data_IF_213523787635
#
_entry.id   IF_213523787635
#
_cell.length_a   1.000
_cell.length_b   1.000
_cell.length_c   1.000
_cell.angle_alpha   90.00
_cell.angle_beta   90.00
_cell.angle_gamma   90.00
#
_symmetry.space_group_name_H-M   'P 1'
#
loop_
_entity.id
_entity.type
_entity.pdbx_description
1 polymer ?
#
# COMPACT_ATOMS: atom_id res chain seq x y z
N UNK A 1 -0.93 7.33 18.02
CA UNK A 1 -1.30 7.27 16.61
C UNK A 1 -3.16 6.66 16.65
N UNK A 2 -4.01 7.82 16.25
CA UNK A 2 -5.40 7.43 16.16
C UNK A 2 -5.87 7.25 15.09
N UNK A 3 -6.92 6.46 15.12
CA UNK A 3 -8.13 6.09 14.00
C UNK A 3 -8.94 6.02 13.82
N UNK A 4 -9.78 6.23 13.04
CA UNK A 4 -11.25 5.74 13.30
C UNK A 4 -12.30 5.65 11.82
N UNK A 5 -12.93 4.52 11.86
CA UNK A 5 -13.51 4.00 10.75
C UNK A 5 -15.20 4.65 11.09
N UNK A 6 -15.69 4.82 9.79
CA UNK A 6 -17.26 4.99 9.74
C UNK A 6 -17.85 3.98 8.98
N UNK A 7 -18.93 3.52 8.74
CA UNK A 7 -19.81 3.20 7.99
C UNK A 7 -20.53 4.39 7.33
N UNK A 8 -20.81 4.03 5.80
CA UNK A 8 -21.83 4.78 4.81
C UNK A 8 -22.70 4.31 5.11
N UNK A 9 -22.60 3.30 4.00
CA UNK A 9 -24.26 2.30 3.92
C UNK A 9 -23.10 1.12 3.47
N UNK A 10 -24.21 -0.31 3.89
CA UNK A 10 -23.45 -1.41 4.06
C UNK A 10 -21.94 -1.80 4.23
N UNK A 11 -20.81 -2.15 3.53
CA UNK A 11 -20.04 -2.71 3.45
C UNK A 11 -18.94 -1.38 3.12
N UNK A 12 -19.74 -0.38 2.64
CA UNK A 12 -18.68 0.76 2.10
C UNK A 12 -18.43 1.78 3.58
N UNK A 13 -17.46 1.89 3.65
CA UNK A 13 -16.51 2.72 4.98
C UNK A 13 -15.53 3.35 4.51
N UNK A 14 -15.53 4.47 5.38
CA UNK A 14 -14.11 5.43 5.30
C UNK A 14 -13.64 5.32 7.05
N UNK A 15 -12.50 5.91 6.85
CA UNK A 15 -10.97 5.72 7.96
C UNK A 15 -9.83 6.94 7.01
N UNK A 16 -9.84 7.49 8.60
CA UNK A 16 -8.63 8.07 8.49
C UNK A 16 -8.43 8.24 10.11
N UNK A 17 -6.74 9.08 9.92
CA UNK A 17 -6.16 8.66 10.79
C UNK A 17 -5.58 10.32 11.25
N UNK A 18 -4.28 10.63 11.84
CA UNK A 18 -4.17 12.01 12.31
C UNK A 18 -3.53 12.87 11.06
N UNK A 19 -3.38 12.25 9.47
CA UNK A 19 -3.07 13.33 8.88
C UNK A 19 -4.16 13.76 8.40
N UNK A 20 -5.82 13.13 9.03
CA UNK A 20 -7.13 13.93 8.70
C UNK A 20 -7.55 13.58 6.85
N UNK A 21 -7.09 12.86 6.11
CA UNK A 21 -7.51 12.68 4.96
C UNK A 21 -8.15 10.97 5.07
N UNK A 22 -9.14 11.14 4.36
CA UNK A 22 -10.15 10.00 4.45
C UNK A 22 -9.81 8.92 3.31
N UNK A 23 -10.23 8.05 3.60
CA UNK A 23 -9.98 6.91 2.70
C UNK A 23 -11.01 5.71 2.50
N UNK A 24 -11.60 5.92 1.02
CA UNK A 24 -12.60 5.03 0.84
C UNK A 24 -12.37 3.69 1.14
N UNK A 25 -13.56 2.68 1.80
CA UNK A 25 -12.70 1.20 1.35
C UNK A 25 -14.57 0.65 1.15
N UNK A 26 -14.19 -0.43 0.91
CA UNK A 26 -15.24 -1.52 0.13
C UNK A 26 -14.90 -2.69 -0.06
N UNK A 27 -16.05 -3.88 -0.74
CA UNK A 27 -15.72 -4.88 -0.97
C UNK A 27 -16.58 -5.54 -2.23
N UNK A 28 -16.40 -6.22 -3.21
CA UNK A 28 -16.76 -6.70 -4.24
C UNK A 28 -18.06 -6.89 -4.53
N UNK A 29 -18.47 -6.77 -5.32
CA UNK A 29 -20.30 -7.23 -5.85
C UNK A 29 -20.87 -8.70 -4.91
N UNK A 30 -19.58 -9.39 -5.52
CA UNK A 30 -19.94 -11.02 -5.12
C UNK A 30 -19.97 -11.07 -3.73
N UNK A 31 -19.27 -10.31 -2.61
CA UNK A 31 -19.10 -10.16 -1.31
C UNK A 31 -20.39 -9.13 -0.54
N UNK A 32 -21.34 -8.71 -1.30
CA UNK A 32 -22.32 -7.63 -1.20
C UNK A 32 -22.08 -6.13 -1.08
N UNK A 33 -20.34 -6.06 -1.25
CA UNK A 33 -20.17 -4.73 -1.82
C UNK A 33 -20.51 -3.86 -2.92
N UNK A 34 -20.43 -2.98 -2.66
CA UNK A 34 -20.91 -1.79 -3.91
C UNK A 34 -19.46 -1.58 -4.58
N UNK A 35 -18.02 -1.83 -4.36
CA UNK A 35 -17.29 -1.53 -4.87
C UNK A 35 -17.02 0.22 -5.48
N UNK A 36 -17.03 0.57 -4.47
CA UNK A 36 -16.90 2.25 -4.05
C UNK A 36 -16.09 2.41 -3.48
N UNK A 37 -14.87 1.33 -3.14
CA UNK A 37 -13.50 1.77 -2.47
C UNK A 37 -12.51 0.75 -2.79
N UNK A 38 -11.63 0.58 -2.05
CA UNK A 38 -10.43 -0.32 -2.30
C UNK A 38 -10.31 -1.37 -1.21
N UNK A 39 -10.33 -2.37 -1.43
CA UNK A 39 -10.32 -3.82 -0.30
C UNK A 39 -9.62 -3.41 0.86
N UNK A 40 -10.14 -3.70 2.14
CA UNK A 40 -9.34 -3.01 3.15
C UNK A 40 -7.99 -4.12 3.12
N UNK A 41 -7.61 -5.08 2.90
CA UNK A 41 -6.53 -6.03 2.30
C UNK A 41 -5.52 -5.29 1.33
N UNK A 42 -6.39 -5.11 0.51
CA UNK A 42 -5.47 -4.44 -0.68
C UNK A 42 -4.95 -2.66 -0.11
N UNK A 43 -5.50 -2.39 0.73
CA UNK A 43 -4.64 -0.84 1.46
C UNK A 43 -3.86 -1.55 2.19
N UNK A 44 -4.10 -2.57 2.95
CA UNK A 44 -2.56 -2.64 3.69
C UNK A 44 -1.08 -3.31 2.80
N UNK A 45 -1.62 -3.35 1.68
CA UNK A 45 -0.64 -3.67 0.66
C UNK A 45 -0.28 -2.51 -0.18
N UNK A 46 -1.08 -1.96 -0.42
CA UNK A 46 -0.79 -0.80 -0.79
C UNK A 46 0.08 0.38 0.61
N UNK A 47 -0.37 0.26 1.71
CA UNK A 47 0.13 0.63 2.60
C UNK A 47 1.91 0.53 2.84
N UNK A 48 2.33 -0.56 3.10
CA UNK A 48 2.90 -1.47 3.04
C UNK A 48 3.97 -1.01 2.19
N UNK A 49 3.82 -0.90 0.67
CA UNK A 49 4.83 -0.44 -1.04
C UNK A 49 4.64 1.12 -0.65
N UNK A 50 3.67 1.74 0.27
CA UNK A 50 3.99 3.53 0.38
C UNK A 50 5.16 3.37 1.99
N UNK A 51 4.80 2.51 2.79
CA UNK A 51 6.21 2.72 3.91
C UNK A 51 7.36 2.40 3.33
N UNK A 52 7.91 0.91 2.59
CA UNK A 52 8.99 1.01 1.88
C UNK A 52 9.19 1.45 0.99
N UNK A 53 8.31 2.89 -0.24
CA UNK A 53 8.81 3.72 -1.24
C UNK A 53 9.58 4.57 -0.08
N UNK A 54 8.98 4.74 0.48
CA UNK A 54 9.19 6.32 1.27
C UNK A 54 11.21 6.17 2.21
N UNK A 55 10.72 5.02 2.79
CA UNK A 55 11.98 4.63 2.87
C UNK A 55 13.28 4.99 2.28
N UNK A 56 13.16 3.86 0.82
CA UNK A 56 13.84 4.08 0.02
C UNK A 56 14.11 5.28 -0.72
N UNK A 57 12.92 5.89 -0.72
CA UNK A 57 13.46 7.40 -1.37
C UNK A 57 14.35 8.21 -0.43
N UNK A 58 13.91 8.32 0.87
CA UNK A 58 15.02 8.67 2.01
C UNK A 58 16.40 8.40 1.68
N UNK A 59 16.12 7.09 1.69
CA UNK A 59 17.87 6.33 1.72
C UNK A 59 18.57 6.95 0.44
N UNK A 60 18.12 7.02 -0.79
CA UNK A 60 18.55 7.09 -1.96
C UNK A 60 18.98 8.66 -1.97
N UNK A 61 18.34 9.79 -0.98
CA UNK A 61 18.24 10.67 -1.05
C UNK A 61 19.32 11.24 -0.50
N UNK A 62 20.03 10.26 0.96
CA UNK A 62 21.16 10.45 1.63
C UNK A 62 22.31 9.93 1.07
N UNK A 63 22.50 8.90 -0.07
CA UNK A 63 23.62 8.62 -0.72
C UNK A 63 23.73 9.77 -1.80
N UNK A 64 22.89 10.93 -2.23
CA UNK A 64 22.98 11.72 -3.01
C UNK A 64 22.11 11.16 -4.38
N UNK A 65 21.77 9.98 -4.45
CA UNK A 65 21.56 9.22 -5.60
C UNK A 65 20.61 9.86 -6.51
N UNK A 66 20.62 9.85 -8.01
CA UNK A 66 19.22 10.72 -8.98
C UNK A 66 18.87 9.64 -8.95
N UNK A 67 17.32 9.90 -8.06
CA UNK A 67 16.14 8.91 -7.76
C UNK A 67 15.55 9.75 -9.23
N UNK A 68 14.86 9.42 -10.37
CA UNK A 68 14.13 10.36 -10.95
C UNK A 68 12.91 9.80 -10.54
N UNK A 69 12.65 8.61 -10.32
CA UNK A 69 11.17 7.67 -10.38
C UNK A 69 11.60 6.43 -9.56
N UNK A 70 10.44 6.10 -8.81
CA UNK A 70 10.55 4.79 -8.04
C UNK A 70 8.90 4.24 -8.45
N UNK A 71 8.52 2.67 -8.98
CA UNK A 71 7.55 2.21 -9.04
C UNK A 71 7.99 1.07 -7.85
N UNK A 72 6.76 0.56 -7.18
CA UNK A 72 6.69 -0.55 -6.50
C UNK A 72 5.57 -1.13 -6.85
N UNK A 73 6.21 -2.77 -7.53
CA UNK A 73 4.51 -3.45 -7.98
C UNK A 73 4.80 -4.86 -6.55
N UNK A 74 3.50 -4.97 -5.54
CA UNK A 74 3.41 -5.80 -4.95
C UNK A 74 2.40 -6.90 -5.36
N UNK A 75 3.10 -8.12 -4.86
CA UNK A 75 1.70 -9.03 -5.00
C UNK A 75 1.72 -9.93 -3.79
N UNK A 76 0.86 -10.26 -3.58
CA UNK A 76 0.49 -11.31 -2.06
C UNK A 76 -0.66 -12.46 -2.09
N UNK A 77 -0.42 -13.58 -1.33
CA UNK A 77 -1.22 -14.53 -1.22
C UNK A 77 -2.08 -14.54 -0.50
N UNK A 78 -3.61 -14.88 -0.37
CA UNK A 78 -4.07 -15.25 1.27
C UNK A 78 -4.45 -16.43 1.26
N UNK A 79 -4.65 -16.29 2.41
CA UNK A 79 -4.73 -17.94 3.17
C UNK A 79 -6.32 -18.12 2.56
N UNK A 80 -6.85 -19.27 2.00
CA UNK A 80 -8.03 -19.77 1.50
C UNK A 80 -9.49 -19.72 2.56
N UNK A 81 -8.79 -20.15 3.59
CA UNK A 81 -10.02 -20.29 5.04
C UNK A 81 -9.70 -18.90 5.95
N UNK A 82 -10.60 -18.62 6.47
CA UNK A 82 -11.27 -17.15 7.55
C UNK A 82 -10.12 -17.57 8.59
N UNK A 83 -9.75 -17.06 9.42
CA UNK A 83 -9.12 -15.68 9.06
C UNK A 83 -8.10 -15.62 7.30
N UNK A 84 -8.75 -14.71 6.60
CA UNK A 84 -8.10 -14.31 5.64
C UNK A 84 -6.76 -13.77 5.12
N UNK A 85 -5.87 -13.80 5.86
CA UNK A 85 -4.73 -13.46 6.12
C UNK A 85 -3.34 -13.39 4.98
N UNK A 86 -2.48 -12.69 4.86
CA UNK A 86 -1.30 -12.59 3.86
C UNK A 86 -0.61 -13.76 4.15
N UNK A 87 -0.03 -14.63 3.31
CA UNK A 87 0.34 -15.56 3.43
C UNK A 87 2.01 -15.40 2.65
N UNK A 88 2.13 -14.80 1.35
CA UNK A 88 3.14 -14.53 0.73
C UNK A 88 2.95 -13.12 0.30
N UNK A 89 4.31 -12.15 0.43
CA UNK A 89 4.10 -11.07 -0.36
C UNK A 89 5.28 -10.83 -0.98
N UNK A 90 5.15 -10.42 -2.28
CA UNK A 90 6.33 -9.97 -2.95
C UNK A 90 6.42 -9.06 -3.45
N UNK A 91 7.63 -8.36 -3.26
CA UNK A 91 7.37 -6.13 -3.68
C UNK A 91 9.27 -6.33 -4.49
N UNK A 92 8.17 -5.69 -5.85
CA UNK A 92 9.03 -5.35 -6.88
C UNK A 92 9.30 -3.73 -6.52
N UNK A 93 10.73 -3.51 -6.62
CA UNK A 93 11.49 -2.32 -6.49
C UNK A 93 11.68 -1.83 -7.84
N UNK A 94 11.31 -0.81 -8.83
CA UNK A 94 11.61 -0.43 -10.15
C UNK A 94 12.21 1.08 -10.03
N UNK A 95 13.41 0.86 -9.95
CA UNK A 95 14.04 2.84 -10.03
C UNK A 95 14.66 2.87 -11.09
N UNK A 96 14.53 4.34 -11.81
CA UNK A 96 14.41 4.88 -12.53
C UNK A 96 15.13 6.34 -12.10
N UNK A 97 16.22 6.36 -13.16
CA UNK A 97 17.59 7.80 -12.48
C UNK A 97 18.73 7.55 -13.02
N UNK A 98 19.48 8.65 -12.93
CA UNK A 98 21.09 8.91 -13.84
C UNK A 98 22.09 8.63 -12.19
N UNK A 99 23.10 7.81 -12.80
CA UNK A 99 23.78 7.66 -11.63
C UNK A 99 23.67 6.39 -10.49
N UNK A 100 22.38 5.82 -11.00
CA UNK A 100 22.15 4.55 -9.67
C UNK A 100 23.20 3.33 -9.67
N UNK A 101 23.76 2.99 -8.89
CA UNK A 101 24.31 1.95 -8.33
C UNK A 101 23.72 0.90 -7.76
N UNK A 102 24.79 -0.46 -8.08
CA UNK A 102 23.62 -0.98 -7.55
C UNK A 102 23.35 -1.10 -5.80
N UNK A 103 24.28 -0.92 -5.34
CA UNK A 103 24.45 -0.47 -3.87
C UNK A 103 23.87 0.62 -3.30
N UNK A 104 23.04 0.93 -4.16
CA UNK A 104 21.74 2.52 -3.94
C UNK A 104 20.43 1.63 -3.57
N UNK A 105 20.77 0.31 -4.58
CA UNK A 105 19.14 0.33 -4.74
C UNK A 105 19.03 -1.75 -4.33
N UNK A 106 19.63 -1.54 -3.06
CA UNK A 106 19.43 -2.66 -2.28
C UNK A 106 18.50 -2.42 -1.12
#
# INVERSE_FOLDING_TARGET
>A
MKTEVRQIKGLSLIGKADSNHWVPMDSIKALKGAEAGTRPLELVLIALGGCAGMDVISLLGKRRASLQNLELRLEAEQAKEYPRVFTDIHIKYIFRGKGLEDEDVK
#
